data_IF_595311674826
#
_entry.id   IF_595311674826
#
_cell.length_a   1.000
_cell.length_b   1.000
_cell.length_c   1.000
_cell.angle_alpha   90.00
_cell.angle_beta   90.00
_cell.angle_gamma   90.00
#
_symmetry.space_group_name_H-M   'P 1'
#
loop_
_entity.id
_entity.type
_entity.pdbx_description
1 polymer ?
#
# COMPACT_ATOMS: atom_id res chain seq x y z
N UNK A 1 -90.54 -8.62 -41.96
CA UNK A 1 -89.67 -7.91 -42.86
C UNK A 1 -89.17 -7.62 -41.79
N UNK A 2 -87.46 -7.56 -42.39
CA UNK A 2 -86.34 -6.91 -41.99
C UNK A 2 -85.94 -7.31 -41.14
N UNK A 3 -84.62 -7.92 -40.07
CA UNK A 3 -83.93 -7.65 -39.26
C UNK A 3 -82.72 -6.70 -39.50
N UNK A 4 -82.23 -6.34 -39.07
CA UNK A 4 -81.03 -5.67 -38.44
C UNK A 4 -79.93 -6.49 -37.07
N UNK A 5 -78.79 -7.20 -38.06
CA UNK A 5 -77.55 -7.15 -37.62
C UNK A 5 -77.14 -7.57 -36.00
N UNK A 6 -76.57 -8.91 -35.33
CA UNK A 6 -76.05 -9.44 -34.25
C UNK A 6 -74.74 -8.50 -34.19
N UNK A 7 -74.01 -8.12 -33.28
CA UNK A 7 -72.80 -8.82 -32.84
C UNK A 7 -71.75 -7.52 -33.44
N UNK A 8 -70.17 -8.00 -32.62
CA UNK A 8 -68.66 -7.71 -32.58
C UNK A 8 -68.47 -6.41 -32.63
N UNK A 9 -67.83 -5.94 -32.18
CA UNK A 9 -66.11 -6.59 -31.01
C UNK A 9 -65.99 -5.58 -29.95
N UNK A 10 -65.69 -6.39 -28.71
CA UNK A 10 -64.29 -6.14 -27.87
C UNK A 10 -63.37 -6.47 -28.07
N UNK A 11 -62.05 -6.16 -28.10
CA UNK A 11 -60.36 -6.28 -27.99
C UNK A 11 -59.79 -6.97 -29.03
N UNK A 12 -58.66 -6.37 -29.33
CA UNK A 12 -57.70 -6.15 -27.98
C UNK A 12 -56.31 -5.19 -28.45
N UNK A 13 -56.19 -3.62 -28.31
CA UNK A 13 -55.25 -2.91 -28.01
C UNK A 13 -54.14 -3.27 -26.70
N UNK A 14 -54.47 -4.20 -26.00
CA UNK A 14 -53.61 -4.48 -25.08
C UNK A 14 -52.32 -5.88 -25.21
N UNK A 15 -52.50 -6.07 -26.50
CA UNK A 15 -51.26 -6.96 -27.08
C UNK A 15 -50.16 -6.81 -26.81
N UNK A 16 -49.61 -4.90 -27.90
CA UNK A 16 -48.38 -4.21 -27.72
C UNK A 16 -47.70 -3.84 -26.85
N UNK A 17 -48.14 -3.63 -25.98
CA UNK A 17 -47.35 -3.07 -24.41
C UNK A 17 -46.68 -4.11 -23.65
N UNK A 18 -47.02 -5.48 -23.83
CA UNK A 18 -46.43 -6.63 -22.82
C UNK A 18 -45.42 -6.92 -23.57
N UNK A 19 -44.86 -6.92 -24.05
CA UNK A 19 -43.34 -7.25 -25.30
C UNK A 19 -42.42 -6.44 -25.13
N UNK A 20 -42.48 -5.01 -24.53
CA UNK A 20 -42.07 -4.10 -24.29
C UNK A 20 -40.82 -3.92 -22.99
N UNK A 21 -42.53 -4.19 -22.52
CA UNK A 21 -42.40 -4.48 -20.76
C UNK A 21 -41.23 -5.56 -20.11
N UNK A 22 -41.12 -6.52 -20.63
CA UNK A 22 -40.25 -7.76 -20.35
C UNK A 22 -38.62 -8.11 -21.01
N UNK A 23 -38.50 -7.22 -22.16
CA UNK A 23 -37.49 -7.25 -23.01
C UNK A 23 -36.20 -6.69 -22.03
N UNK A 24 -36.55 -5.18 -21.27
CA UNK A 24 -35.86 -4.08 -20.60
C UNK A 24 -35.08 -5.18 -19.63
N UNK A 25 -36.01 -6.07 -18.56
CA UNK A 25 -35.32 -6.71 -17.14
C UNK A 25 -34.12 -7.53 -17.39
N UNK A 26 -34.03 -8.03 -18.81
CA UNK A 26 -33.47 -9.23 -19.09
C UNK A 26 -32.20 -9.10 -19.77
N UNK A 27 -31.86 -7.68 -20.13
CA UNK A 27 -30.80 -7.10 -20.58
C UNK A 27 -29.61 -7.04 -19.17
N UNK A 28 -30.09 -6.60 -18.00
CA UNK A 28 -29.29 -6.70 -16.66
C UNK A 28 -28.73 -7.93 -16.65
N UNK A 29 -28.06 -8.75 -17.53
CA UNK A 29 -27.26 -9.63 -16.88
C UNK A 29 -25.87 -8.76 -16.45
N UNK A 30 -25.91 -9.10 -15.15
CA UNK A 30 -25.01 -8.47 -14.47
C UNK A 30 -23.78 -9.16 -14.88
N UNK A 31 -23.12 -8.61 -15.57
CA UNK A 31 -21.68 -9.15 -16.19
C UNK A 31 -20.89 -8.91 -14.82
N UNK A 32 -20.85 -9.48 -14.01
CA UNK A 32 -19.96 -9.86 -12.86
C UNK A 32 -18.68 -9.85 -13.48
N UNK A 33 -18.10 -8.89 -14.01
CA UNK A 33 -16.67 -9.27 -14.16
C UNK A 33 -16.05 -9.61 -13.17
N UNK A 34 -15.83 -11.03 -13.02
CA UNK A 34 -15.03 -12.13 -12.43
C UNK A 34 -13.61 -11.78 -12.58
N UNK A 35 -12.55 -10.93 -12.23
CA UNK A 35 -11.43 -10.16 -12.42
C UNK A 35 -11.05 -11.46 -11.98
N UNK A 36 -10.44 -12.41 -12.90
CA UNK A 36 -9.27 -13.52 -12.44
C UNK A 36 -8.39 -13.35 -11.62
N UNK A 37 -8.03 -13.58 -10.86
CA UNK A 37 -7.11 -13.62 -9.31
C UNK A 37 -6.04 -13.32 -10.24
N UNK A 38 -5.22 -12.37 -10.24
CA UNK A 38 -4.30 -11.79 -10.47
C UNK A 38 -2.84 -13.02 -10.11
N UNK A 39 -1.91 -13.80 -10.33
CA UNK A 39 -0.81 -14.49 -10.00
C UNK A 39 0.47 -13.49 -10.11
N UNK A 40 1.17 -13.95 -8.94
CA UNK A 40 2.11 -13.42 -9.13
C UNK A 40 3.47 -13.27 -8.24
N UNK A 41 4.72 -12.92 -7.70
CA UNK A 41 5.25 -13.33 -6.58
C UNK A 41 5.80 -11.11 -6.33
N UNK A 42 5.28 -11.02 -4.98
CA UNK A 42 5.37 -9.60 -4.77
C UNK A 42 6.29 -9.57 -3.62
N UNK A 43 7.20 -8.47 -3.67
CA UNK A 43 8.08 -8.11 -2.79
C UNK A 43 8.00 -7.32 -2.02
N UNK A 44 7.59 -6.68 -0.59
CA UNK A 44 7.64 -5.83 -0.04
C UNK A 44 8.85 -5.88 1.31
N UNK A 45 9.21 -4.48 1.17
CA UNK A 45 10.44 -4.18 2.01
C UNK A 45 10.04 -2.61 2.50
N UNK A 46 9.99 -2.93 3.98
CA UNK A 46 9.71 -2.19 4.82
C UNK A 46 10.84 -1.84 5.32
N UNK A 47 10.91 -0.60 5.98
CA UNK A 47 12.30 0.21 6.44
C UNK A 47 12.07 1.60 7.08
N UNK A 48 11.96 1.40 8.94
CA UNK A 48 12.19 2.46 9.47
C UNK A 48 12.58 4.01 8.65
N UNK A 49 12.23 5.09 8.60
CA UNK A 49 13.05 6.54 8.37
C UNK A 49 14.64 6.52 9.00
N UNK A 50 15.36 7.22 8.47
CA UNK A 50 17.06 6.82 8.67
C UNK A 50 17.32 7.63 10.13
N UNK A 51 17.99 8.12 10.38
CA UNK A 51 18.45 8.85 12.01
C UNK A 51 18.20 10.65 11.51
N UNK A 52 17.90 10.51 13.41
CA UNK A 52 17.11 11.87 13.07
C UNK A 52 17.61 11.94 14.38
N UNK A 53 17.34 13.66 14.54
CA UNK A 53 18.17 14.76 16.08
C UNK A 53 17.43 13.85 17.06
N UNK A 54 18.91 14.38 18.14
CA UNK A 54 18.36 14.23 19.63
C UNK A 54 16.78 14.41 19.99
N UNK A 55 16.62 15.81 20.03
CA UNK A 55 15.55 16.52 20.04
C UNK A 55 14.63 16.43 19.53
N UNK A 56 14.45 15.64 18.30
CA UNK A 56 13.24 15.45 17.30
C UNK A 56 12.71 16.32 16.57
N UNK A 57 13.56 17.05 15.55
CA UNK A 57 12.99 17.72 14.76
C UNK A 57 12.14 17.59 13.34
N UNK A 58 11.31 16.53 13.55
CA UNK A 58 10.44 16.49 12.01
C UNK A 58 11.29 15.21 11.23
N UNK A 59 12.51 15.51 11.43
CA UNK A 59 13.36 15.45 10.13
C UNK A 59 14.88 14.79 10.46
N UNK A 60 15.21 14.39 9.58
CA UNK A 60 16.82 13.39 9.03
C UNK A 60 17.81 14.55 10.10
N UNK A 61 18.74 14.14 10.94
CA UNK A 61 20.24 14.52 10.97
C UNK A 61 21.16 13.89 9.72
N UNK A 62 22.40 14.53 9.50
CA UNK A 62 23.20 14.23 8.78
C UNK A 62 23.71 13.26 8.33
N UNK A 63 23.67 11.78 9.59
CA UNK A 63 23.67 11.07 9.24
C UNK A 63 22.92 10.10 8.65
N UNK A 64 21.61 10.57 8.94
CA UNK A 64 20.54 9.59 8.46
C UNK A 64 20.03 10.20 6.73
N UNK A 65 20.46 11.36 6.74
CA UNK A 65 20.54 11.66 5.34
C UNK A 65 21.41 11.19 4.29
N UNK A 66 22.89 10.79 4.94
CA UNK A 66 23.84 10.04 4.38
C UNK A 66 23.38 8.69 4.19
N UNK A 67 22.71 8.00 5.17
CA UNK A 67 21.99 6.67 5.27
C UNK A 67 21.27 6.55 4.14
N UNK A 68 20.22 7.88 3.60
CA UNK A 68 19.12 7.90 2.92
C UNK A 68 20.07 7.71 1.33
N UNK A 69 20.85 8.60 1.19
CA UNK A 69 21.48 8.28 -0.26
C UNK A 69 22.35 6.87 -0.01
N UNK A 70 22.86 6.29 0.42
CA UNK A 70 23.54 5.12 0.43
C UNK A 70 22.46 4.10 0.27
N UNK A 71 21.76 4.41 1.07
CA UNK A 71 19.81 3.06 0.57
C UNK A 71 19.82 3.03 -1.02
N UNK A 72 19.63 4.55 -1.25
CA UNK A 72 19.46 4.60 -2.86
C UNK A 72 20.34 3.65 -3.85
N UNK A 73 21.42 3.68 -3.67
CA UNK A 73 22.23 2.40 -3.73
C UNK A 73 21.50 0.45 -3.93
N UNK A 74 21.95 0.89 -2.19
CA UNK A 74 21.91 -0.61 -1.37
C UNK A 74 20.45 -1.21 -1.93
N UNK A 75 19.56 -1.04 -1.96
CA UNK A 75 17.88 -1.39 -2.08
C UNK A 75 18.08 -1.94 -3.26
N UNK A 76 18.20 -0.80 -4.31
CA UNK A 76 17.92 -1.86 -5.58
C UNK A 76 19.11 -3.34 -6.13
N UNK A 77 20.00 -2.59 -5.45
CA UNK A 77 21.41 -4.07 -5.77
C UNK A 77 20.98 -5.22 -4.73
N UNK A 78 20.09 -5.19 -3.26
CA UNK A 78 19.71 -6.45 -2.77
C UNK A 78 18.16 -6.85 -2.94
N UNK A 79 17.77 -5.99 -3.56
CA UNK A 79 15.95 -6.37 -3.55
C UNK A 79 16.14 -6.46 -5.23
N UNK A 80 16.66 -5.57 -6.70
CA UNK A 80 16.28 -5.60 -8.02
C UNK A 80 15.52 -3.90 -7.99
N UNK A 81 15.22 -3.27 -8.94
CA UNK A 81 14.42 -1.72 -8.97
C UNK A 81 13.28 -1.96 -7.80
N UNK A 82 12.92 -1.45 -7.37
CA UNK A 82 11.28 -0.91 -6.93
C UNK A 82 10.43 -0.48 -8.26
N UNK A 83 9.22 -1.07 -8.48
CA UNK A 83 8.13 -0.76 -9.09
C UNK A 83 7.50 0.40 -8.64
N UNK A 84 7.37 0.50 -7.05
CA UNK A 84 6.65 1.29 -6.43
C UNK A 84 7.10 2.22 -5.50
N UNK A 85 7.19 2.88 -4.75
CA UNK A 85 7.57 3.60 -3.36
C UNK A 85 6.20 4.21 -2.34
N UNK A 86 6.54 4.17 -1.32
CA UNK A 86 5.62 4.94 -0.39
C UNK A 86 6.60 5.27 1.07
N UNK A 87 6.46 6.20 1.63
CA UNK A 87 6.52 6.59 2.61
C UNK A 87 5.22 7.45 3.50
N UNK A 88 5.62 7.75 4.90
CA UNK A 88 4.32 8.28 5.36
C UNK A 88 4.08 9.54 5.03
N UNK A 89 2.60 10.04 4.84
CA UNK A 89 2.38 11.14 5.12
C UNK A 89 3.10 12.69 5.60
N UNK A 90 3.97 13.49 5.02
CA UNK A 90 4.60 14.31 5.95
C UNK A 90 3.62 15.29 6.70
N UNK A 91 2.28 15.72 6.08
CA UNK A 91 1.40 16.47 6.55
C UNK A 91 1.15 16.08 8.21
N UNK A 92 1.51 14.91 8.86
CA UNK A 92 1.16 14.63 9.96
C UNK A 92 1.87 15.68 11.06
N UNK A 93 2.02 15.73 12.04
CA UNK A 93 2.78 15.80 12.80
C UNK A 93 3.42 15.13 14.17
N UNK A 94 4.67 15.08 14.58
CA UNK A 94 4.93 14.70 16.22
C UNK A 94 5.61 15.63 16.73
N UNK A 95 5.09 15.52 17.99
CA UNK A 95 5.15 16.39 19.34
C UNK A 95 6.90 15.41 20.14
N UNK A 96 7.71 15.94 19.85
CA UNK A 96 9.08 15.48 20.48
C UNK A 96 9.86 16.57 20.70
N UNK A 97 11.17 15.98 21.63
CA UNK A 97 12.03 17.34 22.15
C UNK A 97 11.94 17.51 23.64
N UNK A 98 12.75 18.45 24.30
CA UNK A 98 12.60 18.70 25.46
C UNK A 98 11.62 19.67 25.86
N UNK A 99 10.49 19.87 24.29
CA UNK A 99 9.48 20.97 24.98
C UNK A 99 8.30 20.27 24.68
N UNK A 100 8.45 19.31 23.94
CA UNK A 100 7.07 18.46 23.37
C UNK A 100 6.83 19.56 21.90
N UNK A 101 8.01 20.01 21.22
CA UNK A 101 7.29 20.91 19.76
C UNK A 101 6.93 19.48 18.46
N UNK A 102 5.97 20.32 18.23
CA UNK A 102 4.84 19.94 17.27
C UNK A 102 6.14 19.93 16.28
N UNK A 103 6.79 19.62 15.35
CA UNK A 103 6.96 19.23 13.71
C UNK A 103 6.43 18.02 12.37
N UNK A 104 6.04 19.14 11.51
CA UNK A 104 6.18 18.04 10.51
C UNK A 104 7.03 16.91 10.66
N UNK A 105 6.19 15.15 10.05
CA UNK A 105 6.76 14.13 10.12
C UNK A 105 7.62 13.84 8.70
N UNK A 106 8.64 14.42 8.20
CA UNK A 106 9.05 14.63 6.52
C UNK A 106 10.25 13.18 6.79
N UNK A 107 10.62 13.08 8.05
CA UNK A 107 11.69 11.95 8.10
C UNK A 107 11.60 10.86 7.14
N UNK A 108 10.46 10.01 6.73
CA UNK A 108 10.16 9.15 6.24
C UNK A 108 10.70 9.28 4.89
N UNK A 109 9.68 10.18 4.24
CA UNK A 109 9.86 10.87 2.93
C UNK A 109 11.25 11.34 2.35
N UNK A 110 11.71 11.93 3.48
CA UNK A 110 13.46 11.99 2.97
C UNK A 110 14.51 10.94 2.94
N UNK A 111 14.11 9.70 3.98
CA UNK A 111 15.15 8.66 3.97
C UNK A 111 14.72 7.69 2.68
N UNK A 112 13.66 7.96 2.01
CA UNK A 112 13.64 6.80 0.78
C UNK A 112 13.37 7.89 -0.72
N UNK A 113 13.29 8.71 -0.48
CA UNK A 113 13.28 9.94 -1.72
C UNK A 113 14.71 9.61 -2.61
N UNK A 114 16.09 10.01 -2.30
CA UNK A 114 17.00 9.78 -2.83
C UNK A 114 16.95 7.90 -3.45
N UNK A 115 16.23 7.31 -3.29
CA UNK A 115 16.02 6.10 -3.68
C UNK A 115 14.82 5.88 -4.72
N UNK A 116 14.27 6.75 -4.49
CA UNK A 116 12.96 7.32 -5.91
C UNK A 116 13.45 7.72 -6.81
N UNK A 117 14.48 9.15 -6.58
CA UNK A 117 14.76 10.14 -7.73
C UNK A 117 16.07 8.96 -8.76
N UNK A 118 16.51 8.29 -7.91
CA UNK A 118 17.86 7.29 -8.63
C UNK A 118 17.36 6.31 -9.59
N UNK A 119 15.36 5.88 -9.13
CA UNK A 119 15.06 4.77 -9.79
C UNK A 119 13.59 5.81 -10.78
N UNK A 120 14.02 6.80 -10.46
CA UNK A 120 12.80 8.02 -11.55
C UNK A 120 11.15 7.58 -11.13
N UNK A 121 11.06 7.14 -9.95
CA UNK A 121 9.24 7.13 -9.37
C UNK A 121 9.10 7.93 -8.71
N UNK A 122 7.97 8.28 -8.80
CA UNK A 122 7.06 9.22 -7.51
C UNK A 122 7.24 8.34 -6.44
N UNK A 123 6.78 9.09 -5.63
CA UNK A 123 6.57 8.43 -3.87
C UNK A 123 5.17 8.66 -3.52
N UNK A 124 4.39 7.67 -3.16
CA UNK A 124 3.03 7.45 -2.96
C UNK A 124 3.43 8.05 -1.21
N UNK A 125 2.47 9.26 -0.53
CA UNK A 125 2.26 9.71 0.26
C UNK A 125 0.81 9.75 1.10
N UNK A 126 -0.09 9.29 0.16
CA UNK A 126 -1.50 9.30 0.50
C UNK A 126 -1.92 9.13 2.24
N UNK A 127 -1.02 7.53 2.74
CA UNK A 127 -1.36 7.26 4.13
C UNK A 127 -0.31 7.77 4.87
N UNK A 128 -1.22 8.37 5.80
CA UNK A 128 -0.64 8.58 7.39
C UNK A 128 0.14 7.53 8.09
N UNK A 129 1.03 7.92 9.00
CA UNK A 129 1.83 7.16 9.35
C UNK A 129 0.96 5.35 10.52
N UNK A 130 -0.67 6.14 10.77
CA UNK A 130 -1.00 5.32 11.46
C UNK A 130 -1.82 4.60 10.43
N UNK A 131 -2.10 5.18 9.29
CA UNK A 131 -3.16 4.46 8.26
C UNK A 131 -2.75 3.19 7.95
N UNK A 132 -2.22 2.05 8.89
CA UNK A 132 -1.30 1.09 8.60
C UNK A 132 -2.21 -0.39 7.83
N UNK A 133 -3.41 0.00 8.37
CA UNK A 133 -4.54 -1.04 7.51
C UNK A 133 -5.11 -0.60 6.32
N UNK A 134 -5.61 0.53 6.30
CA UNK A 134 -5.65 0.76 4.87
C UNK A 134 -4.47 1.25 3.92
N UNK A 135 -3.24 1.38 4.31
CA UNK A 135 -1.96 1.15 3.58
C UNK A 135 -1.68 -0.40 3.58
N UNK A 136 -1.85 -1.16 4.33
CA UNK A 136 -1.70 -3.06 4.48
C UNK A 136 -2.67 -3.37 2.99
N UNK A 137 -3.47 -3.01 3.08
CA UNK A 137 -5.21 -2.85 1.98
C UNK A 137 -4.75 -2.34 0.46
N UNK A 138 -4.25 -1.04 0.57
CA UNK A 138 -3.26 -0.81 -0.80
C UNK A 138 -2.74 -1.97 -1.14
N UNK A 139 -1.77 -2.24 -0.44
CA UNK A 139 0.07 -2.94 -0.96
C UNK A 139 -0.74 -4.52 -0.62
N UNK A 140 -1.75 -5.15 -1.13
CA UNK A 140 -2.60 -5.82 -1.36
C UNK A 140 -3.34 -6.20 -2.61
N UNK A 141 -3.28 -5.02 -2.66
CA UNK A 141 -3.90 -4.77 -4.26
C UNK A 141 -3.63 -5.41 -5.48
N UNK A 142 -4.21 -6.13 -6.48
CA UNK A 142 -3.56 -6.62 -7.70
C UNK A 142 -2.62 -6.21 -8.40
N UNK A 143 -2.72 -4.87 -8.52
CA UNK A 143 -1.36 -3.96 -9.16
C UNK A 143 -0.13 -3.98 -8.70
N UNK A 144 0.31 -5.03 -7.32
CA UNK A 144 1.16 -5.19 -6.56
C UNK A 144 1.82 -6.41 -6.96
N UNK A 145 0.52 -7.29 -7.25
CA UNK A 145 1.23 -8.55 -7.02
C UNK A 145 2.26 -9.35 -7.53
N UNK A 146 2.80 -8.41 -8.84
CA UNK A 146 4.51 -8.78 -9.20
C UNK A 146 5.17 -7.93 -9.29
N UNK A 147 5.34 -6.96 -8.35
CA UNK A 147 6.07 -5.88 -8.00
C UNK A 147 7.11 -6.05 -6.67
N UNK A 148 8.29 -5.34 -6.65
CA UNK A 148 8.70 -4.94 -5.45
C UNK A 148 8.57 -3.58 -4.92
N UNK A 149 7.91 -3.84 -3.81
CA UNK A 149 7.90 -2.20 -2.89
C UNK A 149 8.77 -2.14 -2.35
N UNK A 150 9.06 -0.23 -2.10
CA UNK A 150 9.94 -0.12 -0.93
C UNK A 150 9.18 0.77 0.02
N UNK A 151 9.02 0.77 1.12
CA UNK A 151 7.91 1.33 2.06
C UNK A 151 8.84 1.87 3.19
N UNK A 152 9.03 3.19 3.26
CA UNK A 152 10.00 4.19 4.43
C UNK A 152 9.11 4.07 5.12
N UNK A 153 8.67 4.34 6.63
CA UNK A 153 7.71 4.22 7.99
C UNK A 153 8.41 4.76 9.12
N UNK A 154 7.04 4.92 10.07
CA UNK A 154 8.02 5.35 11.58
C UNK A 154 7.98 3.94 12.00
N UNK A 155 8.98 3.64 13.20
CA UNK A 155 8.90 2.66 14.06
C UNK A 155 7.90 1.73 14.72
N UNK A 156 7.28 2.63 15.08
CA UNK A 156 6.09 3.15 16.46
C UNK A 156 5.16 1.76 15.24
N UNK A 157 4.92 2.18 13.99
CA UNK A 157 3.82 1.63 13.19
C UNK A 157 4.18 0.37 12.42
N UNK A 158 5.58 0.49 12.17
CA UNK A 158 5.75 -0.69 11.44
C UNK A 158 5.44 -2.17 11.99
N UNK A 159 5.63 -2.68 12.58
CA UNK A 159 4.68 -3.55 13.69
C UNK A 159 3.56 -3.85 13.15
N UNK A 160 2.85 -2.82 13.65
CA UNK A 160 1.22 -3.01 13.33
C UNK A 160 0.94 -3.13 11.46
N UNK A 161 1.48 -1.95 10.43
CA UNK A 161 1.43 -2.15 9.38
C UNK A 161 2.04 -3.40 8.65
N UNK A 162 3.14 -4.39 9.20
CA UNK A 162 3.73 -5.64 8.91
C UNK A 162 2.76 -6.92 9.63
N UNK A 163 2.22 -6.87 10.56
CA UNK A 163 1.37 -8.20 10.88
C UNK A 163 0.42 -7.63 10.29
N UNK A 164 -0.38 -6.66 9.96
CA UNK A 164 -1.94 -5.95 9.18
C UNK A 164 -1.54 -6.88 7.56
N UNK A 165 -0.15 -6.41 6.97
CA UNK A 165 -0.19 -7.33 5.79
C UNK A 165 0.23 -8.57 5.68
N UNK A 166 0.33 -8.99 6.70
CA UNK A 166 0.42 -10.70 6.90
C UNK A 166 -0.90 -11.23 7.28
N UNK A 167 -1.84 -10.67 8.32
CA UNK A 167 -3.37 -11.09 8.19
C UNK A 167 -4.28 -10.98 7.19
N UNK A 168 -4.00 -10.19 6.29
CA UNK A 168 -4.94 -9.63 5.61
C UNK A 168 -4.65 -10.71 4.42
N UNK A 169 -3.27 -10.95 4.34
CA UNK A 169 -2.78 -11.32 2.92
C UNK A 169 -2.97 -13.36 3.55
N UNK A 170 -2.89 -13.84 4.26
CA UNK A 170 -2.87 -15.23 4.96
C UNK A 170 -4.58 -15.43 4.99
N UNK A 171 -5.38 -14.69 5.53
CA UNK A 171 -7.06 -14.71 5.88
C UNK A 171 -6.72 -15.02 7.68
N UNK A 172 -5.61 -15.42 8.26
CA UNK A 172 -5.59 -15.57 9.98
C UNK A 172 -4.70 -14.83 10.49
N UNK A 173 -4.80 -14.09 11.86
CA UNK A 173 -3.78 -13.69 12.35
C UNK A 173 -2.42 -14.41 13.15
N UNK A 174 -1.85 -13.51 12.27
CA UNK A 174 -0.34 -13.65 12.24
C UNK A 174 0.66 -12.49 12.80
N UNK A 175 1.21 -12.45 14.02
CA UNK A 175 2.73 -11.89 14.63
C UNK A 175 3.68 -12.07 13.79
N UNK A 176 4.43 -11.34 13.20
CA UNK A 176 5.60 -11.23 11.70
C UNK A 176 6.76 -10.34 13.14
N UNK A 177 6.33 -9.39 13.91
CA UNK A 177 6.68 -8.76 15.00
C UNK A 177 5.88 -7.81 15.56
N UNK A 178 6.42 -7.84 16.76
CA UNK A 178 5.48 -7.17 17.85
C UNK A 178 6.11 -5.50 18.26
N UNK A 179 7.47 -5.73 18.01
CA UNK A 179 8.30 -4.02 18.52
C UNK A 179 9.33 -3.68 17.35
N UNK A 180 9.66 -2.82 17.51
CA UNK A 180 10.52 -1.92 16.56
C UNK A 180 11.70 -1.30 17.97
N UNK A 181 12.79 -1.53 17.85
CA UNK A 181 13.61 -0.91 19.11
C UNK A 181 13.78 0.78 17.79
N UNK A 182 13.62 1.51 19.03
CA UNK A 182 13.83 2.76 19.10
C UNK A 182 15.06 3.30 18.44
N UNK A 183 16.32 2.61 18.22
CA UNK A 183 17.51 2.44 18.22
C UNK A 183 17.68 1.60 16.80
N UNK A 184 16.99 1.25 16.26
CA UNK A 184 17.06 0.01 15.24
C UNK A 184 16.71 1.16 13.63
N UNK A 185 17.82 1.65 13.20
CA UNK A 185 18.07 2.61 11.94
C UNK A 185 18.14 1.42 10.77
N UNK A 186 18.64 0.25 11.07
CA UNK A 186 18.82 -0.99 9.65
C UNK A 186 18.42 -2.30 10.29
N UNK A 187 17.80 -3.00 10.25
CA UNK A 187 16.84 -3.91 10.25
C UNK A 187 15.76 -2.96 9.00
N UNK A 188 15.80 -4.21 7.99
CA UNK A 188 14.33 -4.31 6.75
C UNK A 188 13.77 -5.66 6.86
N UNK A 189 12.51 -5.39 7.20
CA UNK A 189 11.63 -6.76 7.13
C UNK A 189 11.57 -6.61 5.29
N UNK A 190 11.51 -7.58 5.23
CA UNK A 190 10.92 -8.43 3.55
C UNK A 190 9.79 -9.14 4.00
N UNK A 191 8.60 -9.24 3.75
CA UNK A 191 7.78 -10.13 2.96
C UNK A 191 7.93 -9.96 1.55
N UNK A 192 7.57 -11.46 1.38
CA UNK A 192 7.43 -12.07 0.18
C UNK A 192 6.53 -12.50 -0.53
N UNK A 193 5.27 -12.43 -0.83
CA UNK A 193 4.18 -12.97 -1.32
C UNK A 193 3.50 -13.65 -2.61
N UNK A 194 3.46 -14.75 -2.33
CA UNK A 194 3.33 -15.35 -3.23
C UNK A 194 1.71 -15.73 -3.77
N UNK A 195 1.01 -14.80 -4.73
CA UNK A 195 -0.75 -14.92 -4.94
C UNK A 195 -0.64 -16.47 -6.23
N UNK A 196 -1.51 -16.99 -5.76
CA UNK A 196 -1.82 -17.86 -6.84
C UNK A 196 -3.26 -18.26 -6.75
N UNK A 197 -4.14 -18.53 -7.57
CA UNK A 197 -5.37 -18.34 -7.77
C UNK A 197 -6.50 -17.77 -6.44
N UNK A 198 -5.76 -16.55 -6.14
CA UNK A 198 -6.28 -15.29 -5.25
C UNK A 198 -6.05 -15.81 -3.78
N UNK A 199 -5.14 -16.93 -3.66
CA UNK A 199 -4.55 -17.07 -2.35
C UNK A 199 -2.85 -16.97 -2.39
N UNK A 200 -2.57 -16.47 -1.07
CA UNK A 200 -0.93 -15.81 -1.10
C UNK A 200 -0.86 -17.15 -0.11
N UNK A 201 1.08 -17.03 -0.31
CA UNK A 201 2.00 -17.55 1.14
C UNK A 201 2.57 -16.58 1.24
N UNK A 202 3.16 -16.53 2.32
CA UNK A 202 4.24 -15.72 2.74
C UNK A 202 5.18 -16.32 3.49
N UNK A 203 6.26 -15.40 3.02
CA UNK A 203 7.77 -15.65 3.37
C UNK A 203 8.37 -14.32 4.25
N UNK A 204 8.64 -14.33 5.05
CA UNK A 204 9.08 -13.21 6.10
C UNK A 204 10.54 -13.47 5.99
N UNK A 205 11.30 -12.27 6.24
CA UNK A 205 12.84 -12.02 6.12
C UNK A 205 13.17 -10.68 7.18
N UNK A 206 13.90 -10.80 8.01
CA UNK A 206 14.60 -9.74 8.73
C UNK A 206 16.39 -9.76 8.08
N UNK A 207 16.33 -8.65 7.69
CA UNK A 207 17.74 -8.36 6.71
C UNK A 207 18.58 -7.07 7.38
N UNK A 208 19.40 -7.12 7.57
CA UNK A 208 20.39 -5.54 8.16
C UNK A 208 21.09 -5.04 6.61
N UNK A 209 20.47 -3.20 6.62
CA UNK A 209 21.60 -2.60 5.72
C UNK A 209 22.78 -2.63 5.57
N UNK A 210 23.07 -2.95 6.85
CA UNK A 210 24.51 -2.57 7.37
C UNK A 210 25.21 -1.29 7.14
N UNK A 211 24.79 -0.22 7.52
CA UNK A 211 24.54 1.11 7.24
C UNK A 211 24.99 2.07 8.83
N UNK A 212 25.05 0.83 9.86
CA UNK A 212 25.08 1.53 11.38
C UNK A 212 26.95 2.08 11.35
N UNK A 213 26.70 3.01 12.15
CA UNK A 213 27.73 3.97 12.13
C UNK A 213 28.47 4.78 11.10
N UNK A 214 27.71 5.20 9.96
CA UNK A 214 27.67 5.91 9.26
C UNK A 214 28.10 7.47 9.61
N UNK A 215 28.93 8.27 8.69
CA UNK A 215 29.80 9.34 8.94
C UNK A 215 28.28 10.03 9.54
N UNK A 216 28.67 11.25 10.47
CA UNK A 216 27.94 12.56 11.09
C UNK A 216 28.07 13.32 10.43
N UNK A 217 28.84 13.94 9.30
CA UNK A 217 28.85 14.90 8.59
C UNK A 217 28.00 15.52 7.67
N UNK A 218 27.86 15.96 6.92
CA UNK A 218 26.59 16.44 6.11
C UNK A 218 27.36 16.17 4.56
N UNK A 219 26.76 15.47 3.45
CA UNK A 219 27.04 15.38 2.26
C UNK A 219 27.63 16.80 1.86
N UNK A 220 29.07 16.48 1.55
CA UNK A 220 29.34 17.97 -0.03
C UNK A 220 29.15 17.91 -0.79
#
# INVERSE_FOLDING_TARGET
MKLPSFFRRRRPLLLSLALVAAAVPLALAVVESRAQPVDGTQTLVFLRHAEKPGEGLGQLNCQGLNRALDLATLLPERFGKADYVFAANPSRHVEEGSDDQRYSYIRPLMTITPSAIRLGLPVNIDFGADDTDELAEELLSDKYRNATVYTAWSHGYLPELINAVADKALGDERVITEEWNADDFDTLYVLTLTWHDGKASLLSRNLRQGLNGGEHSCPT
#
